data_IF_322500432639
#
_entry.id   IF_322500432639
#
_cell.length_a   1.000
_cell.length_b   1.000
_cell.length_c   1.000
_cell.angle_alpha   90.00
_cell.angle_beta   90.00
_cell.angle_gamma   90.00
#
_symmetry.space_group_name_H-M   'P 1'
#
loop_
_entity.id
_entity.type
_entity.pdbx_description
1 polymer ?
#
# COMPACT_ATOMS: atom_id res chain seq x y z
N UNK A 1 -7.33 -16.13 8.02
CA UNK A 1 -6.74 -15.98 6.62
C UNK A 1 -7.63 -14.41 6.00
N UNK A 2 -6.81 -14.12 5.19
CA UNK A 2 -7.07 -12.63 4.93
C UNK A 2 -8.93 -12.82 3.88
N UNK A 3 -8.62 -13.93 2.92
CA UNK A 3 -9.77 -14.07 2.27
C UNK A 3 -11.00 -15.14 3.51
N UNK A 4 -12.47 -14.33 2.91
CA UNK A 4 -13.20 -15.06 3.49
C UNK A 4 -13.35 -16.73 3.13
N UNK A 5 -13.71 -17.40 3.96
CA UNK A 5 -14.02 -19.04 3.60
C UNK A 5 -15.50 -18.85 2.75
N UNK A 6 -16.17 -18.66 2.89
CA UNK A 6 -17.63 -18.50 2.11
C UNK A 6 -17.57 -18.06 0.84
N UNK A 7 -18.00 -19.18 -0.22
CA UNK A 7 -17.47 -19.06 -1.61
C UNK A 7 -18.24 -18.16 -2.16
N UNK A 8 -19.27 -17.42 -1.46
CA UNK A 8 -20.12 -16.38 -2.05
C UNK A 8 -19.00 -14.62 -1.77
N UNK A 9 -18.96 -14.80 -0.51
CA UNK A 9 -18.14 -13.68 -0.20
C UNK A 9 -16.75 -13.85 -0.81
N UNK A 10 -15.81 -14.72 -0.88
CA UNK A 10 -15.18 -14.89 -2.15
C UNK A 10 -15.08 -14.54 -3.19
N UNK A 11 -15.91 -14.82 -4.11
CA UNK A 11 -16.25 -14.24 -5.03
C UNK A 11 -16.31 -13.05 -5.58
N UNK A 12 -16.68 -12.00 -4.43
CA UNK A 12 -16.78 -10.44 -4.71
C UNK A 12 -15.38 -10.20 -4.62
N UNK A 13 -14.28 -10.58 -3.83
CA UNK A 13 -12.85 -10.23 -3.69
C UNK A 13 -12.30 -10.67 -5.12
N UNK A 14 -12.48 -9.74 -6.57
CA UNK A 14 -11.77 -10.04 -7.22
C UNK A 14 -10.46 -8.72 -7.68
N UNK A 15 -9.20 -9.45 -7.23
CA UNK A 15 -8.32 -8.39 -7.18
C UNK A 15 -7.73 -8.06 -8.67
N UNK A 16 -7.56 -9.34 -9.76
CA UNK A 16 -7.18 -9.11 -10.92
C UNK A 16 -8.21 -8.29 -11.52
N UNK A 17 -9.40 -8.13 -12.02
CA UNK A 17 -10.27 -7.55 -13.06
C UNK A 17 -11.21 -6.53 -12.26
N UNK A 18 -10.82 -6.39 -10.88
CA UNK A 18 -11.82 -4.88 -9.73
C UNK A 18 -10.57 -4.08 -9.47
N UNK A 19 -8.99 -4.55 -9.34
CA UNK A 19 -7.90 -3.81 -9.08
C UNK A 19 -6.79 -3.52 -10.64
N UNK A 20 -5.98 -4.26 -10.23
CA UNK A 20 -5.33 -4.69 -11.47
C UNK A 20 -5.60 -4.18 -12.63
N UNK A 21 -7.03 -4.53 -13.43
CA UNK A 21 -7.11 -4.24 -14.98
C UNK A 21 -7.67 -2.58 -14.95
N UNK A 22 -8.12 -2.41 -13.80
CA UNK A 22 -8.48 -0.63 -13.40
C UNK A 22 -7.04 0.08 -13.51
N UNK A 23 -6.20 -0.54 -12.92
CA UNK A 23 -5.16 0.88 -12.66
C UNK A 23 -3.38 -0.06 -12.50
N UNK A 24 -3.25 -0.37 -13.89
CA UNK A 24 -1.96 -1.05 -14.44
C UNK A 24 -0.91 -0.82 -14.30
N UNK A 25 -1.62 0.70 -14.74
CA UNK A 25 -0.56 1.95 -14.85
C UNK A 25 0.02 2.67 -13.35
N UNK A 26 -1.17 3.00 -12.87
CA UNK A 26 -0.82 3.89 -11.03
C UNK A 26 -0.30 2.38 -10.37
N UNK A 27 -0.69 1.37 -10.48
CA UNK A 27 0.48 0.19 -9.51
C UNK A 27 1.83 0.28 -10.16
N UNK A 28 2.16 0.12 -11.43
CA UNK A 28 3.57 -0.08 -11.75
C UNK A 28 4.23 1.23 -10.97
N UNK A 29 3.81 2.36 -10.95
CA UNK A 29 3.92 3.73 -10.32
C UNK A 29 4.31 3.32 -8.75
N UNK A 30 3.31 3.21 -8.09
CA UNK A 30 3.11 2.37 -6.68
C UNK A 30 4.37 1.99 -6.33
N UNK A 31 4.41 0.61 -6.77
CA UNK A 31 5.45 -0.40 -7.00
C UNK A 31 6.66 0.12 -6.91
N UNK A 32 6.84 1.03 -8.52
CA UNK A 32 8.10 2.05 -8.00
C UNK A 32 8.60 2.68 -6.78
N UNK A 33 7.59 3.62 -6.53
CA UNK A 33 8.29 4.28 -5.79
C UNK A 33 8.01 3.37 -4.73
N UNK A 34 7.86 2.21 -3.89
CA UNK A 34 8.19 1.67 -2.97
C UNK A 34 9.51 1.59 -3.03
N UNK A 35 9.97 0.98 -4.15
CA UNK A 35 11.89 0.19 -4.40
C UNK A 35 12.38 1.75 -3.99
N UNK A 36 11.97 2.89 -4.56
CA UNK A 36 12.83 4.18 -4.26
C UNK A 36 13.67 4.31 -3.01
N UNK A 37 11.46 4.72 -2.52
CA UNK A 37 11.72 4.36 -0.82
C UNK A 37 12.69 3.60 -0.02
N UNK A 38 12.36 2.16 -0.38
CA UNK A 38 13.14 1.42 0.33
C UNK A 38 14.71 1.55 0.18
N UNK A 39 15.48 1.48 -1.49
CA UNK A 39 16.63 2.10 -1.51
C UNK A 39 17.29 3.31 -0.76
N UNK A 40 16.34 4.25 -0.83
CA UNK A 40 16.73 5.84 -0.10
C UNK A 40 17.26 5.18 1.48
N UNK A 41 16.06 4.53 2.14
CA UNK A 41 16.66 4.35 3.33
C UNK A 41 17.26 2.90 3.95
N UNK A 42 17.51 2.21 2.54
CA UNK A 42 17.96 1.01 3.08
C UNK A 42 18.77 0.71 1.56
N UNK A 43 19.61 1.09 1.12
CA UNK A 43 20.50 0.92 0.15
C UNK A 43 21.40 -0.01 -0.21
N UNK A 44 21.40 -0.89 0.88
CA UNK A 44 22.66 -2.20 0.55
C UNK A 44 21.43 -3.26 0.90
N UNK A 45 20.44 -2.95 1.02
CA UNK A 45 19.65 -4.42 1.26
C UNK A 45 18.41 -4.79 0.86
N UNK A 46 18.22 -5.55 0.68
CA UNK A 46 16.86 -6.11 -0.64
C UNK A 46 15.81 -5.09 -0.24
N UNK A 47 15.04 -4.99 -1.06
CA UNK A 47 13.53 -4.27 -0.92
C UNK A 47 12.22 -4.44 0.80
N UNK A 48 12.11 -3.57 1.11
CA UNK A 48 11.64 -4.13 2.31
C UNK A 48 10.67 -2.87 2.90
N UNK A 49 9.44 -2.95 3.46
CA UNK A 49 8.82 -1.85 3.84
C UNK A 49 9.09 -2.26 5.81
N UNK A 50 9.65 -1.16 6.07
CA UNK A 50 10.19 -1.04 7.76
C UNK A 50 8.54 -0.05 8.30
N UNK A 51 7.89 -1.14 8.49
CA UNK A 51 6.46 -0.85 8.69
C UNK A 51 6.31 0.05 10.47
N UNK A 52 7.03 0.02 11.04
CA UNK A 52 7.33 0.55 12.59
C UNK A 52 8.12 1.96 12.30
N UNK A 53 8.76 2.53 11.60
CA UNK A 53 9.73 3.85 11.35
C UNK A 53 8.84 4.85 10.94
N UNK A 54 7.46 4.70 10.51
CA UNK A 54 6.52 6.23 10.06
C UNK A 54 5.45 6.06 11.32
N UNK A 55 5.23 6.92 11.93
CA UNK A 55 4.13 6.89 12.60
C UNK A 55 3.33 8.53 12.09
N UNK A 56 3.77 8.99 11.26
CA UNK A 56 2.97 10.36 11.13
C UNK A 56 2.41 9.75 9.68
N UNK A 57 2.07 8.92 9.28
CA UNK A 57 1.24 9.09 7.95
C UNK A 57 0.17 9.44 7.21
N UNK A 58 -0.62 10.11 7.87
CA UNK A 58 -1.04 11.19 7.43
C UNK A 58 -0.59 12.43 6.80
N UNK A 59 0.17 13.29 8.01
CA UNK A 59 1.21 14.04 7.76
C UNK A 59 2.28 14.17 6.56
N UNK A 60 2.51 13.03 6.38
CA UNK A 60 3.70 12.55 5.18
C UNK A 60 2.66 12.50 4.39
N UNK A 61 1.48 12.01 4.18
CA UNK A 61 0.48 11.75 2.63
C UNK A 61 0.14 13.05 2.14
N UNK A 62 -0.58 13.83 3.29
CA UNK A 62 -0.86 15.33 2.97
C UNK A 62 -0.31 16.48 2.56
N UNK A 63 1.75 16.27 3.34
CA UNK A 63 2.54 16.56 2.40
C UNK A 63 2.65 16.23 0.79
N UNK A 64 2.89 14.89 0.67
CA UNK A 64 3.00 14.31 -0.97
C UNK A 64 1.53 14.69 -1.39
N UNK A 65 0.18 14.92 -1.23
CA UNK A 65 -0.84 15.35 -1.61
C UNK A 65 -0.93 16.64 -2.59
N UNK A 66 -0.18 18.08 -1.17
CA UNK A 66 0.49 19.29 -2.10
C UNK A 66 1.39 19.26 -2.50
N UNK A 67 2.73 18.33 -2.71
CA UNK A 67 2.92 18.38 -3.89
C UNK A 67 2.75 17.90 -5.24
N UNK A 68 1.82 17.24 -5.20
CA UNK A 68 1.08 16.33 -6.28
C UNK A 68 1.76 14.88 -6.34
N UNK A 69 2.77 14.07 -5.49
CA UNK A 69 3.14 13.28 -5.97
C UNK A 69 2.23 11.90 -5.99
N UNK A 70 1.40 12.15 -6.33
CA UNK A 70 0.02 10.92 -6.46
C UNK A 70 0.42 9.18 -6.21
N UNK A 71 1.65 8.90 -6.62
CA UNK A 71 2.14 7.65 -6.59
C UNK A 71 2.77 7.51 -4.90
N UNK A 72 3.50 8.41 -4.69
CA UNK A 72 3.73 8.48 -3.28
C UNK A 72 2.28 8.59 -2.21
N UNK A 73 1.36 9.26 -2.90
CA UNK A 73 0.01 9.40 -1.60
C UNK A 73 -0.74 7.99 -2.13
N UNK A 74 -1.07 7.43 -3.04
CA UNK A 74 -1.02 6.30 -3.25
C UNK A 74 -0.97 5.38 -2.46
N UNK A 75 0.90 4.93 -2.18
CA UNK A 75 1.56 3.87 -1.35
C UNK A 75 1.04 4.15 0.09
N UNK A 76 1.17 5.45 0.28
CA UNK A 76 0.42 5.85 1.66
C UNK A 76 -0.37 5.60 2.17
N UNK A 77 -1.58 5.62 1.20
CA UNK A 77 -2.66 5.14 1.57
C UNK A 77 -2.99 3.90 1.70
N UNK A 78 -2.37 2.97 0.97
CA UNK A 78 -2.46 1.37 0.49
C UNK A 78 -1.30 1.28 2.21
N UNK A 79 -0.92 1.92 2.86
CA UNK A 79 0.00 1.45 3.60
C UNK A 79 -0.95 1.95 4.80
N UNK A 80 -1.83 2.97 5.17
CA UNK A 80 -2.32 3.27 6.22
C UNK A 80 -3.60 2.11 6.11
N UNK A 81 -4.09 1.75 5.03
CA UNK A 81 -5.21 0.69 5.15
C UNK A 81 -4.56 -0.75 5.64
N UNK A 82 -3.79 -1.06 5.11
CA UNK A 82 -3.13 -2.18 5.71
C UNK A 82 -2.97 -2.58 7.24
N UNK A 83 -2.08 -1.32 7.81
CA UNK A 83 -2.32 -1.33 9.59
C UNK A 83 -3.73 -1.52 10.07
N UNK A 84 -4.25 -0.30 9.50
CA UNK A 84 -5.67 -0.61 9.98
C UNK A 84 -6.38 -1.92 10.13
N UNK A 85 -6.36 -2.40 8.99
CA UNK A 85 -7.09 -3.29 9.15
C UNK A 85 -6.04 -4.73 9.51
N UNK A 86 -4.87 -4.73 9.68
CA UNK A 86 -3.97 -5.57 10.84
C UNK A 86 -5.08 -5.98 11.98
N UNK A 87 -4.66 -4.41 12.34
CA UNK A 87 -5.30 -3.70 13.95
C UNK A 87 -6.46 -4.88 13.89
N UNK A 88 -7.60 -4.54 13.35
CA UNK A 88 -8.64 -5.40 13.65
C UNK A 88 -8.56 -6.70 13.46
N UNK A 89 -7.50 -7.18 12.73
CA UNK A 89 -7.21 -8.83 12.64
C UNK A 89 -7.17 -9.44 13.74
N UNK A 90 -6.37 -8.28 14.36
CA UNK A 90 -5.13 -9.10 15.77
C UNK A 90 -7.24 -8.99 17.07
N UNK A 91 -7.70 -8.20 17.19
CA UNK A 91 -8.87 -8.17 18.24
C UNK A 91 -9.77 -9.29 17.80
#
# INVERSE_FOLDING_TARGET
MILPQDNNERKKINIYSGVIKYFPKALCAVALRSAVGSKQLHPDEPMHWDRNKSKNELDSMMRHIIDEEWDAVAWRALANLEKKLEEKCER
#
